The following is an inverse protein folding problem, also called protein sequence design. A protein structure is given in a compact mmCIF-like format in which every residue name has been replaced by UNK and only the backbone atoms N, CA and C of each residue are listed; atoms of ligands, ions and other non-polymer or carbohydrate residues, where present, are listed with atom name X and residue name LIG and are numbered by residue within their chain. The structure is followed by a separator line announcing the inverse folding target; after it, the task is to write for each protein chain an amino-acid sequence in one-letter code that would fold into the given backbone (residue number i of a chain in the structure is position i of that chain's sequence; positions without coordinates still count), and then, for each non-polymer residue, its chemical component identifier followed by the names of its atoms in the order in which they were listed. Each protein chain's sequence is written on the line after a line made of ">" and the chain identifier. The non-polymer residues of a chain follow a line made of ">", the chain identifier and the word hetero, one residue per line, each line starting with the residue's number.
data_IF_061035716635
#
_entry.id   IF_061035716635
#
_cell.length_a   1.000
_cell.length_b   1.000
_cell.length_c   1.000
_cell.angle_alpha   90.00
_cell.angle_beta   90.00
_cell.angle_gamma   90.00
#
_symmetry.space_group_name_H-M   'P 1'
#
loop_
_entity.id
_entity.type
_entity.pdbx_description
1 polymer ?
#
# COMPACT_ATOMS: atom_id res chain seq x y z
N UNK A 1 -1.13 12.01 -22.51
CA UNK A 1 -0.82 13.37 -22.75
C UNK A 1 -1.37 13.79 -21.22
N UNK A 2 -0.38 13.89 -20.57
CA UNK A 2 -0.66 14.22 -19.25
C UNK A 2 -0.22 15.70 -18.82
N UNK A 3 -1.05 16.69 -18.56
CA UNK A 3 -1.05 18.21 -18.49
C UNK A 3 -0.80 18.33 -16.87
N UNK A 4 0.93 18.46 -16.35
CA UNK A 4 0.80 19.41 -15.23
C UNK A 4 0.35 20.50 -14.37
N UNK A 5 -0.73 20.44 -14.24
CA UNK A 5 -0.84 21.81 -13.36
C UNK A 5 -0.40 22.07 -11.46
N UNK A 6 0.59 22.88 -12.55
CA UNK A 6 1.16 23.45 -10.97
C UNK A 6 0.35 24.74 -10.58
N UNK A 7 0.37 24.53 -9.20
CA UNK A 7 0.07 26.01 -8.52
C UNK A 7 1.16 26.69 -7.50
N UNK A 8 1.12 27.81 -8.10
CA UNK A 8 1.99 28.55 -6.92
C UNK A 8 1.14 29.22 -5.74
N UNK A 9 1.98 29.51 -4.53
CA UNK A 9 1.58 29.82 -3.14
C UNK A 9 0.90 31.26 -2.91
N UNK A 10 0.04 31.41 -2.63
CA UNK A 10 -0.57 32.98 -2.41
C UNK A 10 -0.26 33.26 -0.62
N UNK A 11 -0.17 34.20 -0.11
CA UNK A 11 0.24 34.92 0.73
C UNK A 11 -0.80 34.52 2.01
N UNK A 12 -0.49 35.12 3.20
CA UNK A 12 -1.38 35.51 4.42
C UNK A 12 -1.63 36.82 4.39
N UNK A 13 -3.02 37.43 4.89
CA UNK A 13 -3.05 38.15 5.93
C UNK A 13 -4.29 38.12 6.76
N UNK A 14 -4.24 38.41 8.25
CA UNK A 14 -5.35 37.92 9.21
C UNK A 14 -6.10 39.06 9.57
N UNK A 15 -7.32 38.84 10.23
CA UNK A 15 -7.96 39.45 11.39
C UNK A 15 -8.91 38.62 12.06
N UNK A 16 -9.42 39.48 13.21
CA UNK A 16 -10.74 39.15 13.84
C UNK A 16 -10.86 40.23 15.28
N UNK A 17 -12.11 40.49 15.59
CA UNK A 17 -12.81 39.41 15.79
C UNK A 17 -14.62 40.28 16.33
N UNK A 18 -16.11 39.20 16.34
CA UNK A 18 -16.80 40.34 17.42
C UNK A 18 -18.00 39.09 17.55
N UNK A 19 -18.20 38.65 19.16
CA UNK A 19 -19.85 38.16 19.65
C UNK A 19 -20.91 38.63 19.04
N UNK A 20 -21.49 37.92 19.25
CA UNK A 20 -22.60 37.15 20.46
C UNK A 20 -24.05 36.25 20.48
N UNK A 21 -24.55 35.36 20.83
CA UNK A 21 -25.44 35.38 21.91
C UNK A 21 -26.20 34.02 21.54
N UNK A 22 -26.73 33.41 23.13
CA UNK A 22 -27.47 32.26 23.24
C UNK A 22 -28.97 32.02 23.20
N UNK A 23 -29.95 30.58 22.77
CA UNK A 23 -30.11 30.12 23.77
C UNK A 23 -31.07 28.82 23.10
N UNK A 24 -30.70 27.83 24.07
CA UNK A 24 -30.92 26.57 24.69
C UNK A 24 -32.35 26.02 24.23
N UNK A 25 -32.36 24.69 24.14
CA UNK A 25 -33.15 23.60 24.35
C UNK A 25 -32.04 22.21 23.93
N UNK A 26 -32.44 21.25 24.78
CA UNK A 26 -31.72 20.25 24.57
C UNK A 26 -32.24 19.02 23.85
N UNK A 27 -31.63 18.59 23.11
CA UNK A 27 -31.76 17.09 22.74
C UNK A 27 -30.52 16.29 21.33
N UNK A 28 -29.65 17.00 21.78
CA UNK A 28 -28.51 16.20 20.65
C UNK A 28 -27.19 15.63 21.58
N UNK A 29 -27.38 15.48 22.79
CA UNK A 29 -25.94 15.49 24.07
C UNK A 29 -26.21 14.15 23.68
N UNK A 30 -26.59 13.22 23.07
CA UNK A 30 -26.49 11.37 23.70
C UNK A 30 -25.88 11.44 21.78
N UNK A 31 -25.78 11.77 20.82
CA UNK A 31 -25.31 11.72 19.38
C UNK A 31 -23.88 12.45 19.84
N UNK A 32 -23.50 13.54 20.46
CA UNK A 32 -22.21 14.31 20.79
C UNK A 32 -21.47 13.35 21.71
N UNK A 33 -22.53 12.80 22.94
CA UNK A 33 -21.38 12.07 23.93
C UNK A 33 -20.87 10.89 23.31
N UNK A 34 -21.22 10.35 22.15
CA UNK A 34 -21.09 9.20 21.69
C UNK A 34 -19.95 9.60 20.89
N UNK A 35 -20.09 10.53 20.05
CA UNK A 35 -18.94 10.49 19.33
C UNK A 35 -17.83 11.47 19.79
N UNK A 36 -17.83 11.98 21.21
CA UNK A 36 -16.90 12.60 21.79
C UNK A 36 -16.22 11.35 22.62
N UNK A 37 -16.59 10.01 23.18
CA UNK A 37 -15.93 9.01 23.44
C UNK A 37 -15.42 8.54 22.16
N UNK A 38 -15.82 8.23 20.61
CA UNK A 38 -14.96 8.11 19.72
C UNK A 38 -14.11 8.95 19.36
N UNK A 39 -13.75 9.85 19.60
CA UNK A 39 -12.93 11.02 19.44
C UNK A 39 -11.30 11.25 20.55
N UNK A 40 -11.68 10.66 21.75
CA UNK A 40 -10.68 10.89 22.53
C UNK A 40 -9.55 9.72 22.53
N UNK A 41 -10.12 8.93 21.78
CA UNK A 41 -9.33 7.91 21.19
C UNK A 41 -8.04 8.17 19.86
N UNK A 42 -8.81 9.25 19.46
CA UNK A 42 -8.24 9.74 18.03
C UNK A 42 -7.04 10.89 18.45
N UNK A 43 -7.30 10.86 19.48
CA UNK A 43 -6.69 12.53 20.31
C UNK A 43 -5.21 12.73 20.67
N UNK A 44 -4.68 11.22 21.20
CA UNK A 44 -3.20 11.75 21.25
C UNK A 44 -2.17 11.93 20.25
N UNK A 45 -2.53 13.13 19.60
CA UNK A 45 -1.45 13.41 18.74
C UNK A 45 -0.20 13.91 19.68
N UNK A 46 0.42 12.95 19.91
CA UNK A 46 1.98 13.53 20.33
C UNK A 46 2.46 14.37 19.74
N UNK A 47 2.50 15.43 19.33
CA UNK A 47 3.32 16.54 18.45
C UNK A 47 4.07 16.25 19.39
N UNK A 48 5.94 16.02 18.58
CA UNK A 48 6.87 15.55 18.54
C UNK A 48 7.62 16.86 18.04
N UNK A 49 7.99 17.75 19.48
CA UNK A 49 9.22 18.87 18.91
C UNK A 49 10.22 18.28 18.11
N UNK A 50 11.07 19.38 17.45
CA UNK A 50 12.14 19.17 16.54
C UNK A 50 13.04 18.53 17.77
N UNK A 51 13.42 19.19 19.03
CA UNK A 51 14.43 18.80 19.83
C UNK A 51 13.90 17.42 20.58
N UNK A 52 12.69 16.96 20.73
CA UNK A 52 12.19 15.53 21.29
C UNK A 52 12.76 14.48 19.79
N UNK A 53 12.41 14.84 18.83
CA UNK A 53 13.05 13.78 17.60
C UNK A 53 14.08 13.90 17.81
N UNK A 54 14.93 14.49 17.84
CA UNK A 54 16.24 14.79 17.60
C UNK A 54 17.10 13.86 18.86
N UNK A 55 16.63 14.49 20.09
CA UNK A 55 17.08 13.34 21.13
C UNK A 55 16.64 11.96 21.10
N UNK A 56 15.65 11.21 19.87
CA UNK A 56 15.39 10.07 19.36
C UNK A 56 13.98 9.67 20.20
N UNK A 57 13.18 10.38 20.50
CA UNK A 57 11.93 10.25 20.94
C UNK A 57 10.83 9.59 19.86
N UNK A 58 10.27 9.14 19.76
CA UNK A 58 9.49 8.69 18.67
C UNK A 58 8.43 7.82 19.19
N UNK A 59 7.06 8.89 19.32
CA UNK A 59 5.76 8.84 19.94
C UNK A 59 5.07 7.62 18.95
N UNK A 60 4.71 6.90 18.30
CA UNK A 60 4.51 5.04 17.74
C UNK A 60 5.69 3.97 18.12
N UNK A 61 6.76 4.55 18.57
CA UNK A 61 7.30 3.40 19.63
C UNK A 61 6.97 3.13 21.46
N UNK A 62 6.00 4.44 21.58
CA UNK A 62 5.69 4.69 23.23
C UNK A 62 4.18 4.08 23.47
N UNK A 63 4.20 3.50 24.31
CA UNK A 63 2.85 3.18 24.37
C UNK A 63 2.24 4.20 25.49
N UNK A 64 0.88 4.98 25.07
CA UNK A 64 0.72 6.47 25.77
C UNK A 64 0.06 6.13 27.51
N UNK A 65 0.01 4.68 27.16
CA UNK A 65 -0.43 4.12 28.41
C UNK A 65 0.43 3.52 29.52
N UNK A 66 1.84 3.20 28.81
CA UNK A 66 2.76 2.62 29.17
C UNK A 66 3.84 3.33 28.99
N UNK A 67 4.88 3.88 30.27
CA UNK A 67 5.89 4.96 29.54
C UNK A 67 6.71 4.06 29.03
N UNK A 68 7.00 3.01 29.04
CA UNK A 68 8.00 2.10 28.02
C UNK A 68 7.95 2.21 26.69
N UNK A 69 8.88 1.42 25.57
CA UNK A 69 8.56 1.28 24.12
C UNK A 69 7.99 -0.54 24.12
N UNK A 70 7.25 -0.12 22.70
CA UNK A 70 6.43 -1.58 22.59
C UNK A 70 7.31 -2.41 22.33
N UNK A 71 7.71 -3.52 22.78
CA UNK A 71 8.81 -4.41 22.61
C UNK A 71 8.97 -4.92 21.11
N UNK A 72 7.67 -5.14 20.53
CA UNK A 72 7.00 -5.94 19.29
C UNK A 72 7.55 -4.96 17.68
N UNK A 73 7.20 -3.60 18.54
CA UNK A 73 8.08 -2.58 17.83
C UNK A 73 9.12 -2.07 17.22
N UNK A 74 9.76 -2.21 18.51
CA UNK A 74 11.19 -2.47 18.57
C UNK A 74 12.11 -3.84 17.74
N UNK A 75 11.47 -4.69 17.90
CA UNK A 75 12.08 -5.79 17.60
C UNK A 75 12.15 -5.73 15.94
N UNK A 76 10.77 -5.61 15.64
CA UNK A 76 10.72 -5.24 13.56
C UNK A 76 11.60 -4.23 13.52
N UNK A 77 11.88 -3.12 14.15
CA UNK A 77 13.01 -1.90 13.60
C UNK A 77 14.03 -2.42 13.39
N UNK A 78 14.65 -3.15 14.64
CA UNK A 78 15.81 -3.88 15.06
C UNK A 78 15.60 -4.76 13.58
N UNK A 79 14.70 -5.29 13.09
CA UNK A 79 15.30 -6.82 11.97
C UNK A 79 14.99 -5.98 10.46
N UNK A 80 14.65 -4.64 10.48
CA UNK A 80 14.84 -3.55 9.48
C UNK A 80 16.05 -3.11 9.50
N UNK A 81 16.50 -2.80 10.35
CA UNK A 81 17.45 -2.13 10.21
C UNK A 81 19.02 -3.24 9.52
N UNK A 82 19.05 -4.41 10.67
CA UNK A 82 20.02 -5.22 10.55
C UNK A 82 20.14 -5.83 8.88
N UNK A 83 18.92 -5.70 8.77
CA UNK A 83 18.82 -6.44 7.36
C UNK A 83 19.25 -5.21 5.82
N UNK A 84 18.59 -4.07 6.62
CA UNK A 84 19.37 -2.73 5.53
C UNK A 84 20.61 -2.68 5.52
N UNK A 85 21.35 -2.58 6.51
CA UNK A 85 22.24 -2.66 6.69
C UNK A 85 23.28 -3.79 6.12
N UNK A 86 22.82 -5.03 6.20
CA UNK A 86 23.47 -6.42 5.37
C UNK A 86 23.71 -5.75 4.12
N UNK A 87 22.87 -5.43 3.49
CA UNK A 87 22.45 -4.96 2.29
C UNK A 87 23.20 -4.13 2.01
N UNK A 88 23.14 -2.79 2.74
CA UNK A 88 23.88 -1.52 2.31
C UNK A 88 25.71 -2.21 2.18
N UNK A 89 26.26 -2.68 3.02
CA UNK A 89 26.97 -3.68 3.31
C UNK A 89 27.59 -4.40 1.93
N UNK A 90 26.68 -4.97 1.32
CA UNK A 90 26.87 -5.62 -0.02
C UNK A 90 26.92 -5.01 -1.34
N UNK A 91 26.59 -3.89 -1.08
CA UNK A 91 26.98 -2.71 -2.69
C UNK A 91 27.96 -2.32 -2.65
N UNK A 92 28.41 -2.24 -3.98
CA UNK A 92 29.49 -1.08 -4.07
C UNK A 92 28.90 0.14 -4.46
N UNK A 93 29.70 1.44 -4.91
CA UNK A 93 28.88 2.74 -5.20
C UNK A 93 28.39 2.65 -6.40
N UNK A 94 28.06 1.70 -7.34
CA UNK A 94 27.35 1.99 -8.13
C UNK A 94 25.89 1.47 -7.77
N UNK A 95 25.76 0.34 -7.23
CA UNK A 95 24.88 0.06 -6.21
C UNK A 95 24.19 0.44 -5.29
N UNK A 96 24.39 1.36 -4.53
CA UNK A 96 24.10 2.37 -3.84
C UNK A 96 23.35 3.46 -4.53
N UNK A 97 24.00 4.11 -5.78
CA UNK A 97 22.92 4.82 -6.01
C UNK A 97 21.99 4.44 -6.45
N UNK A 98 21.85 3.17 -7.50
CA UNK A 98 20.88 2.32 -7.83
C UNK A 98 19.96 2.01 -6.41
N UNK A 99 20.07 1.97 -5.12
CA UNK A 99 19.40 1.52 -3.87
C UNK A 99 18.59 2.63 -3.45
N UNK A 100 18.80 3.91 -4.03
CA UNK A 100 17.72 4.89 -3.36
C UNK A 100 16.13 4.90 -3.77
N UNK A 101 15.94 4.40 -4.83
CA UNK A 101 14.36 4.22 -5.03
C UNK A 101 14.10 2.95 -5.00
N UNK A 102 14.57 2.18 -3.95
CA UNK A 102 13.89 0.34 -3.97
C UNK A 102 13.07 0.25 -2.81
N UNK A 103 12.95 1.26 -1.95
CA UNK A 103 12.02 1.35 -0.52
C UNK A 103 11.01 1.92 -0.84
N UNK A 104 9.87 0.91 -0.23
CA UNK A 104 8.76 0.69 -1.18
C UNK A 104 7.40 -0.15 0.67
N UNK A 105 6.16 1.05 0.64
CA UNK A 105 5.47 0.28 1.46
C UNK A 105 4.43 0.09 0.10
N UNK A 106 3.68 -1.41 0.62
CA UNK A 106 2.55 -1.46 -0.64
C UNK A 106 1.64 -2.23 0.36
N UNK A 107 0.09 -2.09 0.13
CA UNK A 107 -1.20 -2.11 0.64
C UNK A 107 -1.53 -1.96 -0.63
N UNK A 108 -3.37 -2.09 -0.37
CA UNK A 108 -4.73 -2.12 -1.01
C UNK A 108 -5.65 -1.26 -0.23
N UNK A 109 -6.35 -0.58 -0.46
CA UNK A 109 -6.84 0.66 -0.07
C UNK A 109 -8.61 0.83 -0.55
N UNK A 110 -9.36 1.03 -0.42
CA UNK A 110 -11.28 1.21 -1.10
C UNK A 110 -10.86 3.15 -1.49
N UNK A 111 -10.21 3.76 -0.64
CA UNK A 111 -9.90 5.18 -0.65
C UNK A 111 -8.36 5.85 -0.84
N UNK A 112 -7.94 5.96 -2.24
CA UNK A 112 -6.62 5.75 -2.42
C UNK A 112 -6.23 7.26 -1.88
N UNK A 113 -6.96 8.49 -1.95
CA UNK A 113 -7.39 9.74 -1.49
C UNK A 113 -6.83 9.89 -1.04
N UNK A 114 -8.03 9.42 0.53
CA UNK A 114 -7.62 9.16 2.28
C UNK A 114 -6.44 8.79 2.24
N UNK A 115 -6.10 7.44 1.70
CA UNK A 115 -4.72 7.04 2.58
C UNK A 115 -3.66 7.64 1.73
N UNK A 116 -3.53 8.05 0.66
CA UNK A 116 -2.48 9.26 0.03
C UNK A 116 -2.26 10.19 1.37
N UNK A 117 -3.16 11.27 1.56
CA UNK A 117 -3.26 11.71 2.42
C UNK A 117 -2.58 11.94 4.53
N UNK A 118 -3.46 9.94 4.44
CA UNK A 118 -3.02 9.55 5.99
C UNK A 118 -1.39 9.05 5.54
N UNK A 119 -1.02 8.44 4.67
CA UNK A 119 0.70 8.43 4.54
C UNK A 119 1.65 10.30 4.82
N UNK A 120 1.22 10.30 3.87
CA UNK A 120 1.72 12.13 3.92
C UNK A 120 1.38 12.94 5.29
N UNK A 121 0.50 12.39 6.23
CA UNK A 121 0.54 13.20 7.66
C UNK A 121 0.91 11.94 8.67
N UNK A 122 1.26 11.34 8.18
CA UNK A 122 1.96 10.07 9.22
C UNK A 122 0.23 9.61 10.26
N UNK A 123 -0.53 9.44 9.36
CA UNK A 123 -1.69 8.88 10.48
C UNK A 123 -2.10 7.58 9.89
N UNK A 124 -2.15 6.79 10.62
CA UNK A 124 -2.51 5.58 10.72
C UNK A 124 -1.88 4.72 9.69
N UNK A 125 -0.45 4.95 9.66
CA UNK A 125 0.65 4.67 8.50
C UNK A 125 1.42 3.49 9.36
N UNK A 126 2.17 3.34 8.08
CA UNK A 126 3.32 2.56 8.95
C UNK A 126 5.10 3.02 9.60
N UNK A 127 4.69 2.66 10.78
CA UNK A 127 5.14 3.48 11.71
C UNK A 127 7.04 3.16 11.44
N UNK A 128 7.51 2.22 10.76
CA UNK A 128 8.85 1.96 9.87
C UNK A 128 8.98 2.87 9.06
N UNK A 129 7.82 3.07 8.09
CA UNK A 129 8.39 4.29 7.30
C UNK A 129 8.31 5.48 7.29
N UNK A 130 7.60 6.14 8.75
CA UNK A 130 8.14 7.30 9.22
C UNK A 130 9.29 6.90 9.77
N UNK A 131 9.59 6.40 10.53
CA UNK A 131 10.56 6.58 11.42
C UNK A 131 11.84 6.88 10.40
N UNK A 132 11.72 5.95 9.08
CA UNK A 132 12.86 5.93 8.33
C UNK A 132 12.83 7.31 7.57
N UNK A 133 11.55 7.73 6.80
CA UNK A 133 11.52 9.73 6.36
C UNK A 133 12.19 10.47 7.21
N UNK A 134 11.40 10.27 8.82
CA UNK A 134 12.38 11.13 9.77
C UNK A 134 13.61 10.83 9.97
N UNK A 135 14.49 10.11 10.07
CA UNK A 135 15.51 10.25 9.79
C UNK A 135 16.06 10.35 8.74
N UNK A 136 15.40 10.29 7.89
CA UNK A 136 16.60 10.85 6.09
C UNK A 136 16.20 12.63 6.32
N UNK A 137 14.98 12.88 6.31
CA UNK A 137 14.62 14.38 6.50
C UNK A 137 15.48 15.27 7.27
N UNK A 138 15.36 14.48 8.89
CA UNK A 138 16.78 15.22 9.94
C UNK A 138 18.34 15.18 9.39
N UNK A 139 18.73 14.21 8.06
CA UNK A 139 19.78 13.97 7.98
C UNK A 139 19.95 14.97 6.64
N UNK A 140 19.36 14.90 5.78
CA UNK A 140 19.63 15.58 4.36
C UNK A 140 18.80 17.22 4.52
N UNK A 141 17.88 17.29 5.18
CA UNK A 141 18.11 18.99 5.04
C UNK A 141 16.87 19.45 3.64
N UNK A 142 17.05 19.32 2.85
CA UNK A 142 17.01 19.30 1.65
C UNK A 142 15.64 18.93 0.93
N UNK A 143 14.83 18.60 1.59
CA UNK A 143 13.31 17.95 1.31
C UNK A 143 13.15 17.00 0.01
N UNK A 144 14.14 16.33 -0.52
CA UNK A 144 14.62 15.59 -1.53
C UNK A 144 14.27 14.37 -1.27
N UNK A 145 13.42 14.21 -0.25
CA UNK A 145 13.50 12.88 0.32
C UNK A 145 11.59 12.89 0.45
N UNK A 146 10.72 12.68 -0.34
CA UNK A 146 9.25 13.43 -0.47
C UNK A 146 8.76 11.45 -0.58
N UNK A 147 7.66 11.15 0.07
CA UNK A 147 7.31 9.64 0.04
C UNK A 147 6.63 10.14 -1.66
N UNK A 148 7.06 9.14 -2.61
CA UNK A 148 5.80 9.27 -4.37
C UNK A 148 4.69 8.11 -3.25
N UNK A 149 4.26 8.40 -4.26
CA UNK A 149 2.61 8.24 -3.99
C UNK A 149 1.50 7.54 -5.49
N UNK A 150 1.81 6.08 -5.36
CA UNK A 150 1.25 5.63 -6.95
C UNK A 150 -0.16 4.75 -6.46
N UNK A 151 -0.91 4.71 -7.59
CA UNK A 151 -1.73 3.68 -7.88
C UNK A 151 -1.60 2.68 -8.92
N UNK A 152 -1.15 1.43 -8.83
CA UNK A 152 -0.43 0.18 -10.23
C UNK A 152 -1.44 -0.28 -10.48
N UNK A 153 -2.81 -0.57 -9.83
CA UNK A 153 -3.86 -1.33 -10.58
C UNK A 153 -4.98 -1.22 -9.29
N UNK A 154 -6.30 -1.64 -9.86
CA UNK A 154 -7.95 -1.65 -9.40
C UNK A 154 -7.51 -3.19 -9.37
N UNK A 155 -8.24 -3.23 -7.97
CA UNK A 155 -9.14 -4.04 -7.30
C UNK A 155 -10.03 -4.33 -7.89
N UNK A 156 -10.86 -5.33 -8.71
CA UNK A 156 -12.63 -5.27 -8.92
C UNK A 156 -13.07 -6.58 -7.85
N UNK A 157 -12.41 -7.10 -6.50
CA UNK A 157 -12.34 -8.34 -5.88
C UNK A 157 -11.42 -8.54 -5.08
N UNK A 158 -12.02 -8.97 -3.68
CA UNK A 158 -11.27 -9.10 -2.06
C UNK A 158 -10.30 -9.99 -3.13
N UNK A 159 -10.40 -10.80 -3.83
CA UNK A 159 -9.58 -11.83 -4.42
C UNK A 159 -8.35 -11.08 -4.89
N UNK A 160 -8.86 -10.34 -5.99
CA UNK A 160 -7.74 -9.26 -6.72
C UNK A 160 -6.80 -8.77 -5.77
N UNK A 161 -7.42 -7.81 -4.87
CA UNK A 161 -6.66 -7.48 -3.71
C UNK A 161 -5.90 -8.28 -2.62
N UNK A 162 -6.22 -9.13 -2.48
CA UNK A 162 -5.15 -10.04 -1.44
C UNK A 162 -4.45 -10.69 -2.57
N UNK A 163 -4.20 -11.17 -4.05
CA UNK A 163 -3.74 -11.78 -4.75
C UNK A 163 -2.70 -10.89 -5.10
N UNK A 164 -2.74 -8.75 -5.41
CA UNK A 164 -1.98 -7.92 -5.96
C UNK A 164 -1.09 -7.75 -4.92
N UNK A 165 -2.14 -7.78 -3.81
CA UNK A 165 -0.88 -7.37 -2.33
C UNK A 165 0.37 -8.30 -1.84
N UNK A 166 -0.35 -9.73 -2.34
CA UNK A 166 0.90 -10.60 -1.79
C UNK A 166 1.70 -10.67 -3.29
N UNK A 167 1.30 -10.42 -4.59
CA UNK A 167 2.29 -10.64 -5.93
C UNK A 167 2.96 -9.63 -5.60
N UNK A 168 2.41 -7.93 -5.54
CA UNK A 168 3.53 -7.00 -5.37
C UNK A 168 4.42 -6.75 -4.43
N UNK A 169 4.08 -7.14 -3.08
CA UNK A 169 4.63 -7.17 -2.07
C UNK A 169 6.27 -7.68 -1.80
N UNK A 170 5.95 -9.49 -2.80
CA UNK A 170 7.13 -10.03 -2.88
C UNK A 170 7.98 -9.63 -3.75
N UNK A 171 7.43 -8.95 -5.36
CA UNK A 171 8.12 -8.63 -6.29
C UNK A 171 9.07 -7.96 -5.63
N UNK A 172 8.13 -6.79 -5.27
CA UNK A 172 9.44 -5.22 -5.12
C UNK A 172 9.53 -5.66 -3.59
N UNK A 173 9.86 -7.05 -2.75
CA UNK A 173 10.95 -7.29 -1.58
C UNK A 173 10.21 -6.74 -0.44
N UNK A 174 8.66 -5.96 -0.76
CA UNK A 174 8.17 -5.02 0.37
C UNK A 174 8.17 -5.34 2.04
N UNK A 175 8.54 -6.54 2.37
CA UNK A 175 8.82 -6.57 3.55
C UNK A 175 9.57 -6.08 4.57
N UNK A 176 10.18 -5.92 6.02
CA UNK A 176 11.02 -5.69 6.90
C UNK A 176 12.08 -6.50 7.16
N UNK A 177 11.55 -7.65 6.65
CA UNK A 177 12.72 -8.48 6.65
C UNK A 177 13.60 -8.96 5.08
N UNK A 178 13.44 -8.15 4.10
CA UNK A 178 14.18 -7.78 3.07
C UNK A 178 15.00 -6.70 3.62
N UNK A 179 14.69 -5.37 4.43
CA UNK A 179 15.52 -4.42 4.75
C UNK A 179 15.42 -3.39 3.48
N UNK A 180 14.36 -3.51 2.80
CA UNK A 180 13.97 -2.58 1.78
C UNK A 180 12.47 -1.86 1.77
N UNK A 181 11.75 -3.50 2.63
CA UNK A 181 10.64 -2.96 2.90
C UNK A 181 9.90 -2.27 4.08
N UNK A 182 8.42 -1.86 4.33
CA UNK A 182 8.06 -1.38 5.72
C UNK A 182 7.01 -2.48 6.00
N UNK A 183 6.66 -3.27 5.26
CA UNK A 183 5.57 -4.17 5.41
C UNK A 183 6.35 -5.46 6.62
N UNK A 184 5.80 -5.19 7.71
CA UNK A 184 6.25 -5.92 8.63
C UNK A 184 5.07 -7.14 9.29
N UNK A 185 3.81 -7.17 8.62
CA UNK A 185 2.71 -8.59 8.33
C UNK A 185 2.67 -8.65 6.88
N UNK A 186 2.38 -10.36 7.39
CA UNK A 186 1.80 -11.11 5.90
C UNK A 186 1.07 -10.15 5.44
N UNK A 187 1.06 -10.42 3.82
CA UNK A 187 0.04 -9.61 3.53
C UNK A 187 -1.05 -10.84 3.16
N UNK A 188 -2.22 -9.86 2.84
CA UNK A 188 -3.37 -10.80 3.23
C UNK A 188 -4.35 -10.52 4.82
N UNK A 189 -3.45 -10.27 5.52
CA UNK A 189 -3.96 -10.23 7.09
C UNK A 189 -5.11 -8.95 7.18
N UNK A 190 -4.82 -7.92 6.32
CA UNK A 190 -5.60 -6.42 6.38
C UNK A 190 -6.90 -6.82 5.84
N UNK A 191 -6.63 -7.90 4.71
CA UNK A 191 -8.22 -8.05 4.02
C UNK A 191 -9.74 -8.29 4.64
N UNK A 192 -10.01 -7.66 5.08
CA UNK A 192 -10.95 -7.59 6.42
C UNK A 192 -12.54 -7.44 5.80
N UNK A 193 -13.88 -7.97 6.46
CA UNK A 193 -14.45 -9.31 6.52
C UNK A 193 -15.52 -9.60 5.01
N UNK A 194 -15.84 -10.40 4.77
CA UNK A 194 -17.28 -10.74 3.97
C UNK A 194 -18.36 -9.91 3.79
N UNK A 195 -18.49 -8.74 4.25
CA UNK A 195 -19.47 -8.24 4.51
C UNK A 195 -19.80 -7.32 3.67
N UNK A 196 -18.67 -7.02 2.48
CA UNK A 196 -18.89 -5.75 1.55
C UNK A 196 -19.13 -6.83 0.03
N UNK A 197 -20.20 -7.56 -0.17
CA UNK A 197 -19.87 -8.22 -1.25
C UNK A 197 -20.86 -7.40 -2.14
N UNK A 198 -21.50 -6.52 -2.16
CA UNK A 198 -22.25 -5.08 -2.24
C UNK A 198 -21.46 -4.12 -3.34
N UNK A 199 -20.02 -3.93 -1.89
CA UNK A 199 -19.15 -2.82 -2.67
C UNK A 199 -18.70 -3.50 -3.96
N UNK A 200 -17.95 -4.92 -3.59
CA UNK A 200 -17.22 -5.83 -4.62
C UNK A 200 -17.28 -5.25 -6.04
N UNK A 201 -19.10 -5.56 -6.13
CA UNK A 201 -20.07 -5.97 -7.30
C UNK A 201 -19.59 -4.99 -8.11
N UNK A 202 -19.95 -3.24 -7.63
CA UNK A 202 -20.03 -1.95 -7.62
C UNK A 202 -18.34 -1.49 -8.39
N UNK A 203 -17.54 -2.12 -7.53
CA UNK A 203 -15.90 -1.96 -8.05
C UNK A 203 -15.57 -2.73 -9.02
N UNK A 204 -16.13 -4.11 -9.54
CA UNK A 204 -15.97 -5.13 -10.50
C UNK A 204 -16.41 -4.03 -11.48
N UNK A 205 -17.86 -3.48 -11.68
CA UNK A 205 -18.70 -2.65 -12.61
C UNK A 205 -17.80 -1.51 -13.16
N UNK A 206 -17.65 -0.85 -12.07
CA UNK A 206 -16.68 -0.11 -12.53
C UNK A 206 -15.51 0.26 -12.85
N UNK A 207 -14.42 -0.93 -12.85
CA UNK A 207 -13.33 -1.22 -13.14
C UNK A 207 -13.73 -1.79 -14.72
N UNK A 208 -14.84 -2.87 -14.67
CA UNK A 208 -14.71 -3.19 -16.04
C UNK A 208 -15.26 -1.94 -16.94
N UNK A 209 -15.83 -1.12 -16.68
CA UNK A 209 -16.55 -0.15 -17.72
C UNK A 209 -15.57 1.36 -17.67
N UNK A 210 -14.61 1.45 -16.82
CA UNK A 210 -13.50 2.69 -16.91
C UNK A 210 -12.27 1.92 -17.05
N UNK A 211 -12.33 1.17 -17.37
CA UNK A 211 -10.43 0.91 -17.71
C UNK A 211 -10.14 -0.26 -18.43
N UNK A 212 -9.21 -0.59 -19.49
CA UNK A 212 -8.95 -1.26 -20.30
C UNK A 212 -9.05 -2.53 -20.07
N UNK A 213 -9.52 -3.03 -19.02
CA UNK A 213 -9.47 -4.44 -18.33
C UNK A 213 -10.29 -5.59 -19.36
N UNK A 214 -11.79 -5.23 -20.12
CA UNK A 214 -12.42 -5.69 -21.38
C UNK A 214 -11.37 -6.24 -22.42
N UNK A 215 -10.82 -4.84 -23.00
CA UNK A 215 -9.74 -4.97 -23.88
C UNK A 215 -8.93 -5.65 -24.17
N UNK A 216 -8.09 -6.21 -22.76
CA UNK A 216 -6.80 -6.40 -22.30
C UNK A 216 -7.74 -8.17 -22.28
N UNK A 217 -8.61 -8.62 -21.41
CA UNK A 217 -9.24 -10.13 -21.62
C UNK A 217 -9.68 -10.26 -22.85
N UNK A 218 -9.82 -9.89 -24.30
CA UNK A 218 -10.27 -9.83 -25.30
C UNK A 218 -8.69 -10.11 -25.98
N UNK A 219 -7.88 -9.67 -26.14
CA UNK A 219 -6.63 -9.14 -26.38
C UNK A 219 -5.97 -11.29 -25.68
N UNK A 220 -6.66 -11.30 -24.48
CA UNK A 220 -5.56 -12.45 -23.80
C UNK A 220 -6.81 -14.04 -24.59
N UNK A 221 -7.80 -13.63 -24.46
CA UNK A 221 -8.72 -15.15 -25.36
C UNK A 221 -8.80 -15.03 -26.81
N UNK A 222 -7.83 -13.80 -27.47
CA UNK A 222 -7.11 -14.14 -28.51
C UNK A 222 -6.09 -14.66 -28.98
N UNK A 223 -5.09 -14.36 -27.68
CA UNK A 223 -3.80 -15.14 -27.59
C UNK A 223 -3.92 -16.62 -27.32
N UNK A 224 -4.45 -17.05 -26.59
CA UNK A 224 -5.27 -18.03 -26.01
C UNK A 224 -5.50 -19.51 -27.36
N UNK A 225 -6.36 -18.79 -27.91
CA UNK A 225 -7.27 -19.16 -29.05
C UNK A 225 -6.47 -19.66 -30.03
N UNK A 226 -5.39 -18.81 -30.69
CA UNK A 226 -3.78 -18.73 -31.46
C UNK A 226 -3.15 -19.93 -30.86
N UNK A 227 -2.72 -19.93 -29.55
CA UNK A 227 -1.84 -21.13 -28.94
C UNK A 227 -2.61 -22.28 -28.92
N UNK A 228 -3.93 -22.58 -29.15
CA UNK A 228 -4.57 -23.96 -28.77
C UNK A 228 -4.55 -24.45 -29.70
N UNK A 229 -4.53 -23.34 -31.40
CA UNK A 229 -5.05 -23.83 -32.71
C UNK A 229 -3.30 -24.17 -32.89
N UNK A 230 -2.82 -23.72 -32.95
CA UNK A 230 -1.12 -23.67 -32.77
C UNK A 230 -0.88 -25.52 -32.51
N UNK A 231 -1.05 -25.63 -31.41
CA UNK A 231 -0.90 -26.90 -30.39
C UNK A 231 -1.89 -27.98 -31.07
N UNK A 232 -2.99 -27.81 -31.37
CA UNK A 232 -3.48 -28.81 -32.94
C UNK A 232 -2.84 -29.07 -33.70
N UNK A 233 -2.31 -27.70 -34.49
CA UNK A 233 -1.81 -28.14 -35.41
C UNK A 233 -0.36 -29.17 -35.45
N UNK A 234 0.21 -28.85 -34.67
CA UNK A 234 1.63 -29.52 -33.50
C UNK A 234 0.99 -31.04 -33.71
N UNK A 235 0.14 -31.25 -32.81
CA UNK A 235 -0.43 -32.48 -32.76
C UNK A 235 -1.51 -33.35 -34.18
N UNK A 236 -1.50 -32.71 -34.65
CA UNK A 236 -2.12 -33.38 -36.20
C UNK A 236 -0.76 -33.24 -37.00
N UNK A 237 0.47 -32.53 -37.19
CA UNK A 237 1.38 -32.46 -38.00
C UNK A 237 2.35 -33.75 -37.49
N UNK A 238 2.37 -33.68 -36.05
CA UNK A 238 2.98 -35.09 -35.72
C UNK A 238 2.93 -36.31 -35.87
N UNK A 239 1.47 -36.39 -36.16
CA UNK A 239 1.21 -37.75 -36.86
C UNK A 239 1.14 -38.85 -36.00
N UNK A 240 -0.44 -38.62 -35.17
CA UNK A 240 -0.54 -40.03 -33.95
C UNK A 240 -0.28 -40.97 -35.11
N UNK A 241 0.35 -41.80 -35.35
CA UNK A 241 0.09 -42.94 -35.80
C UNK A 241 -1.00 -43.61 -35.74
N UNK A 242 -1.83 -43.88 -36.84
CA UNK A 242 -3.27 -44.48 -36.35
C UNK A 242 -3.48 -44.96 -35.38
N UNK A 243 -3.94 -44.73 -34.20
CA UNK A 243 -4.40 -45.52 -33.51
C UNK A 243 -5.18 -46.82 -33.85
N UNK A 244 -5.63 -46.81 -34.83
CA UNK A 244 -6.45 -47.98 -35.45
C UNK A 244 -5.48 -48.97 -36.12
N UNK A 245 -4.27 -48.16 -36.65
CA UNK A 245 -3.10 -49.51 -37.06
C UNK A 245 -2.62 -50.11 -35.92
N UNK A 246 -2.44 -48.90 -34.85
CA UNK A 246 -2.23 -49.62 -33.87
C UNK A 246 -2.68 -50.72 -32.76
N UNK A 247 -4.21 -50.72 -33.00
CA UNK A 247 -4.87 -51.70 -32.40
C UNK A 247 -5.50 -52.51 -33.63
N UNK A 248 -4.90 -52.29 -34.68
CA UNK A 248 -5.61 -53.98 -35.70
C UNK A 248 -4.25 -55.08 -35.62
N UNK A 249 -2.96 -54.45 -34.86
CA UNK A 249 -2.21 -55.58 -35.39
C UNK A 249 -1.79 -56.20 -33.60
N UNK A 250 -2.68 -55.75 -33.30
CA UNK A 250 -2.76 -57.09 -31.46
C UNK A 250 -3.95 -57.91 -31.60
N UNK A 251 -4.02 -58.39 -33.59
CA UNK A 251 -4.97 -59.57 -33.28
C UNK A 251 -4.83 -60.30 -34.47
N UNK A 252 -3.74 -60.44 -34.63
CA UNK A 252 -2.88 -61.37 -35.22
C UNK A 252 -2.14 -62.01 -34.63
#
# INVERSE_FOLDING_TARGET
>A
MAERIRQTPKQRHAESPSSSSSTIFDNESVATTATISLLHNIKQRVTISLEQSNSGFRKFLWDVMRTHLIDRRVTVLKTFMQRLEHKLNALDEAGIEEFRDIFVELGFTGNFILRFAQHEQGINSNYVMHMFLDCLRHHLQDGSQDLRQYVIGLCGSSFHAALGEIMVTRLAQGYVTSGTGFSHYPARRSVDPPRRKSAWAKNWQWTRDNSCLMENVKGEVARKQRLLEAKREEIDLQGLPDLVELMMMDKA
#
